data_IF_554040280238
#
_entry.id   IF_554040280238
#
_cell.length_a   1.000
_cell.length_b   1.000
_cell.length_c   1.000
_cell.angle_alpha   90.00
_cell.angle_beta   90.00
_cell.angle_gamma   90.00
#
_symmetry.space_group_name_H-M   'P 1'
#
loop_
_entity.id
_entity.type
_entity.pdbx_description
1 polymer ?
#
# COMPACT_ATOMS: atom_id res chain seq x y z
N UNK A 1 -15.00 18.94 0.03
CA UNK A 1 -15.01 17.97 0.33
C UNK A 1 -13.51 16.81 0.41
N UNK A 2 -12.73 17.41 -0.42
CA UNK A 2 -11.10 16.54 -0.35
C UNK A 2 -10.62 16.64 0.63
N UNK A 3 -10.51 17.57 2.18
CA UNK A 3 -9.89 17.51 2.84
C UNK A 3 -10.54 16.71 4.21
N UNK A 4 -11.88 16.50 4.39
CA UNK A 4 -12.44 15.60 5.01
C UNK A 4 -12.51 14.07 4.91
N UNK A 5 -12.23 13.46 3.65
CA UNK A 5 -11.72 12.33 3.06
C UNK A 5 -10.34 11.78 3.27
N UNK A 6 -9.54 12.63 3.29
CA UNK A 6 -7.98 12.33 3.71
C UNK A 6 -8.03 12.44 5.06
N UNK A 7 -8.78 13.51 5.82
CA UNK A 7 -8.74 13.17 7.38
C UNK A 7 -9.32 11.47 7.45
N UNK A 8 -9.95 11.41 7.01
CA UNK A 8 -10.78 9.82 7.14
C UNK A 8 -9.86 8.89 6.73
N UNK A 9 -9.01 8.93 5.47
CA UNK A 9 -8.00 8.01 5.01
C UNK A 9 -6.80 7.72 6.03
N UNK A 10 -6.71 9.08 6.78
CA UNK A 10 -5.96 9.07 8.40
C UNK A 10 -5.80 8.18 9.00
N UNK A 11 -7.51 8.66 9.51
CA UNK A 11 -7.71 7.93 10.86
C UNK A 11 -7.94 6.37 10.40
N UNK A 12 -8.45 6.01 8.90
CA UNK A 12 -8.39 4.65 9.02
C UNK A 12 -7.17 3.69 8.70
N UNK A 13 -6.51 4.51 8.33
CA UNK A 13 -4.72 3.68 7.74
C UNK A 13 -4.31 3.81 9.55
N UNK A 14 -4.24 4.79 10.06
CA UNK A 14 -4.11 4.56 11.61
C UNK A 14 -4.48 3.46 12.69
N UNK A 15 -5.89 3.43 12.52
CA UNK A 15 -6.66 2.44 13.01
C UNK A 15 -5.98 1.15 12.60
N UNK A 16 -5.88 0.81 11.77
CA UNK A 16 -5.21 -0.78 10.64
C UNK A 16 -3.47 -1.18 11.41
N UNK A 17 -3.06 0.02 11.71
CA UNK A 17 -1.54 0.34 12.27
C UNK A 17 -2.04 -0.61 13.76
N UNK A 18 -2.79 0.34 14.55
CA UNK A 18 -3.42 -0.02 16.12
C UNK A 18 -3.70 -1.56 15.96
N UNK A 19 -4.25 -2.32 14.95
CA UNK A 19 -4.76 -2.98 14.88
C UNK A 19 -3.78 -4.39 14.54
N UNK A 20 -2.96 -3.73 14.14
CA UNK A 20 -1.73 -4.69 13.88
C UNK A 20 -0.61 -4.70 15.25
N UNK A 21 -0.28 -3.24 15.45
CA UNK A 21 0.16 -3.38 17.03
C UNK A 21 -0.74 -4.08 18.13
N UNK A 22 -1.56 -4.19 18.08
CA UNK A 22 -1.89 -5.32 19.37
C UNK A 22 -1.98 -6.33 19.07
N UNK A 23 -2.43 -6.65 17.38
CA UNK A 23 -1.90 -8.03 17.25
C UNK A 23 -0.09 -8.84 18.25
N UNK A 24 0.51 -8.02 17.25
CA UNK A 24 2.03 -8.18 17.81
C UNK A 24 2.44 -7.76 19.33
N UNK A 25 1.64 -6.89 20.50
CA UNK A 25 1.49 -7.28 21.55
C UNK A 25 0.83 -8.29 21.96
N UNK A 26 -0.22 -9.00 21.42
CA UNK A 26 -1.03 -10.34 22.11
C UNK A 26 0.27 -11.25 21.76
N UNK A 27 0.45 -11.33 20.75
CA UNK A 27 1.64 -12.69 20.51
C UNK A 27 2.86 -12.09 21.52
N UNK A 28 3.39 -11.38 21.59
CA UNK A 28 4.59 -11.04 22.44
C UNK A 28 4.06 -11.38 23.84
N UNK A 29 2.74 -11.56 24.47
CA UNK A 29 2.30 -11.69 25.59
C UNK A 29 2.41 -12.72 25.93
N UNK A 30 1.96 -13.54 25.02
CA UNK A 30 1.52 -15.20 24.65
C UNK A 30 3.03 -16.04 24.43
N UNK A 31 3.91 -15.41 24.12
CA UNK A 31 5.15 -16.10 23.94
C UNK A 31 6.04 -15.57 24.90
N UNK A 32 6.43 -13.95 25.63
CA UNK A 32 6.64 -14.47 26.58
C UNK A 32 6.29 -15.14 28.16
N UNK A 33 5.06 -15.68 28.31
CA UNK A 33 4.20 -15.73 29.20
C UNK A 33 3.82 -14.49 30.11
N UNK A 34 4.03 -13.42 29.75
CA UNK A 34 3.93 -12.08 30.51
C UNK A 34 3.11 -11.26 30.20
N UNK A 35 2.58 -10.18 30.86
CA UNK A 35 1.59 -8.95 30.57
C UNK A 35 2.11 -8.28 30.23
N UNK A 36 2.13 -7.47 28.71
CA UNK A 36 2.78 -5.89 28.70
C UNK A 36 1.84 -5.04 29.18
N UNK A 37 3.10 -3.98 29.27
CA UNK A 37 2.32 -2.74 30.27
C UNK A 37 1.71 -1.69 28.92
N UNK A 38 1.09 -0.90 29.38
CA UNK A 38 0.61 0.07 28.12
C UNK A 38 1.86 0.84 27.58
N UNK A 39 3.06 1.09 28.23
CA UNK A 39 4.03 1.50 27.57
C UNK A 39 4.64 1.09 26.78
N UNK A 40 4.94 -0.57 27.05
CA UNK A 40 5.63 -1.37 26.08
C UNK A 40 4.79 -1.46 24.59
N UNK A 41 3.17 -1.64 24.84
CA UNK A 41 2.00 -1.50 23.89
C UNK A 41 2.15 -0.08 22.89
N UNK A 42 2.21 0.71 23.79
CA UNK A 42 2.31 2.44 22.74
C UNK A 42 3.77 2.59 22.29
N UNK A 43 4.82 1.67 22.49
CA UNK A 43 6.29 1.77 22.08
C UNK A 43 6.31 0.51 20.59
N UNK A 44 5.49 -0.33 20.64
CA UNK A 44 5.15 -1.20 19.46
C UNK A 44 3.74 -0.35 18.77
N UNK A 45 3.09 -0.09 19.42
CA UNK A 45 1.91 1.01 18.88
C UNK A 45 3.36 1.95 17.56
N UNK A 46 4.28 3.11 18.14
CA UNK A 46 4.70 3.61 17.65
C UNK A 46 5.73 3.23 16.67
N UNK A 47 6.74 1.64 16.56
CA UNK A 47 7.19 1.08 15.80
C UNK A 47 6.58 0.58 14.51
N UNK A 48 5.23 0.25 14.47
CA UNK A 48 4.48 0.00 13.85
C UNK A 48 4.29 1.03 12.51
N UNK A 49 3.63 2.42 12.96
CA UNK A 49 3.41 3.50 13.00
C UNK A 49 4.60 4.15 11.26
N UNK A 50 5.52 4.27 12.71
CA UNK A 50 7.16 4.28 11.83
C UNK A 50 7.36 3.50 10.57
N UNK A 51 7.48 2.37 10.97
CA UNK A 51 7.78 0.99 9.76
C UNK A 51 6.04 1.26 8.42
N UNK A 52 5.23 1.43 8.95
CA UNK A 52 3.99 1.89 7.86
C UNK A 52 4.29 3.05 7.16
N UNK A 53 5.14 3.83 8.03
CA UNK A 53 4.95 5.29 6.92
C UNK A 53 6.61 5.31 6.02
N UNK A 54 7.49 4.58 6.56
CA UNK A 54 8.51 3.74 6.01
C UNK A 54 8.14 2.84 4.29
N UNK A 55 7.21 2.16 4.57
CA UNK A 55 7.07 1.02 3.57
C UNK A 55 6.11 1.93 2.71
N UNK A 56 5.11 3.00 3.11
CA UNK A 56 4.21 3.63 2.16
C UNK A 56 5.61 4.43 1.02
N UNK A 57 5.97 5.38 1.79
CA UNK A 57 6.88 6.06 1.44
C UNK A 57 8.22 4.79 0.24
N UNK A 58 8.79 4.28 0.38
CA UNK A 58 9.32 3.33 -0.57
C UNK A 58 8.16 2.63 -1.59
N UNK A 59 6.97 1.73 -1.10
CA UNK A 59 5.72 1.77 -1.78
C UNK A 59 5.71 1.74 -2.61
N UNK A 60 5.12 3.36 -2.46
CA UNK A 60 4.76 4.50 -3.56
C UNK A 60 5.36 5.12 -4.67
N UNK A 61 7.24 4.82 -4.27
CA UNK A 61 8.00 4.97 -5.87
C UNK A 61 8.10 3.58 -6.29
N UNK A 62 7.47 2.38 -5.91
CA UNK A 62 7.49 0.86 -6.66
C UNK A 62 6.51 0.64 -7.67
N UNK A 63 5.39 1.14 -7.02
CA UNK A 63 3.90 1.26 -7.45
C UNK A 63 3.84 2.22 -8.33
N UNK A 64 4.79 3.72 -8.84
CA UNK A 64 5.04 4.80 -9.64
C UNK A 64 5.85 4.09 -10.48
N UNK A 65 7.16 3.01 -10.39
CA UNK A 65 7.94 2.72 -11.30
C UNK A 65 6.56 1.46 -12.34
N UNK A 66 6.13 0.92 -11.35
CA UNK A 66 4.76 -0.22 -12.09
C UNK A 66 4.05 0.52 -12.75
N UNK A 67 3.62 1.49 -12.04
CA UNK A 67 2.63 2.16 -13.28
C UNK A 67 3.15 2.83 -14.37
N UNK A 68 4.46 3.62 -14.24
CA UNK A 68 4.77 3.84 -15.46
C UNK A 68 5.00 2.81 -16.89
N UNK A 69 5.82 1.48 -16.05
CA UNK A 69 5.40 0.36 -16.93
C UNK A 69 4.37 -0.26 -17.82
N UNK A 70 3.28 -0.03 -16.80
CA UNK A 70 1.83 -0.84 -17.40
C UNK A 70 1.55 0.46 -18.41
N UNK A 71 2.00 2.20 -18.45
CA UNK A 71 1.76 2.91 -19.47
C UNK A 71 2.48 2.85 -20.55
N UNK A 72 3.57 2.28 -20.27
CA UNK A 72 4.57 2.24 -21.93
C UNK A 72 4.29 0.70 -22.50
N UNK A 73 3.60 -0.85 -21.70
CA UNK A 73 2.88 -2.07 -22.21
C UNK A 73 1.83 -0.96 -22.89
N UNK A 74 0.94 -0.43 -22.59
CA UNK A 74 -0.31 -0.01 -23.01
C UNK A 74 -0.31 0.51 -23.57
N UNK A 75 0.84 2.05 -24.30
CA UNK A 75 1.14 2.55 -25.86
C UNK A 75 1.34 1.93 -26.64
N UNK A 76 2.56 0.44 -26.03
CA UNK A 76 3.15 -0.26 -26.99
C UNK A 76 1.78 -1.20 -27.57
N UNK A 77 0.98 -2.21 -26.51
CA UNK A 77 -0.08 -2.45 -26.94
C UNK A 77 -1.29 -2.17 -28.10
N UNK A 78 -1.46 -0.85 -28.24
CA UNK A 78 -2.23 0.05 -28.51
C UNK A 78 -1.47 0.56 -30.03
N UNK A 79 -0.24 0.33 -30.13
CA UNK A 79 0.41 0.69 -31.55
C UNK A 79 1.07 -0.48 -32.21
N UNK A 80 0.95 -1.99 -31.44
CA UNK A 80 0.60 -2.97 -32.29
C UNK A 80 -0.72 -3.37 -32.78
N UNK A 81 -1.69 -2.86 -31.77
CA UNK A 81 -3.40 -3.54 -32.35
C UNK A 81 -3.41 -2.49 -33.62
N UNK A 82 -3.11 -1.23 -34.07
CA UNK A 82 -3.14 -0.24 -34.67
C UNK A 82 -2.45 -0.66 -35.81
N UNK A 83 -1.26 -1.19 -35.68
CA UNK A 83 -0.79 -2.14 -37.27
C UNK A 83 -1.59 -2.99 -37.60
N UNK A 84 -1.92 -4.06 -36.21
CA UNK A 84 -2.65 -5.11 -36.80
C UNK A 84 -3.91 -4.66 -37.95
N UNK A 85 -4.73 -4.03 -36.93
CA UNK A 85 -5.83 -3.72 -37.95
C UNK A 85 -5.51 -2.82 -39.16
N UNK A 86 -4.55 -2.06 -39.16
CA UNK A 86 -3.93 -1.62 -41.09
C UNK A 86 -3.74 -2.99 -41.85
N UNK A 87 -2.92 -3.94 -41.63
CA UNK A 87 -1.99 -5.15 -41.84
C UNK A 87 -3.82 -5.99 -42.35
N UNK A 88 -4.49 -6.22 -41.40
CA UNK A 88 -5.36 -7.57 -41.34
C UNK A 88 -6.63 -6.76 -41.63
N UNK A 89 -6.70 -5.73 -41.23
CA UNK A 89 -8.45 -4.98 -41.67
C UNK A 89 -8.94 -5.36 -43.38
N UNK A 90 -10.00 -5.93 -43.34
CA UNK A 90 -10.74 -6.37 -44.66
C UNK A 90 -10.82 -4.91 -45.77
N UNK A 91 -10.13 -4.90 -46.91
CA UNK A 91 -10.12 -3.52 -48.23
C UNK A 91 -11.50 -4.16 -48.43
N UNK A 92 -12.25 -3.35 -48.00
CA UNK A 92 -13.68 -3.03 -49.26
C UNK A 92 -13.49 -2.53 -50.77
#
# INVERSE_FOLDING_TARGET
TGWIYSIAMVFTGTSGNLSVALYLASLAEVGQGRTLTRVEIAAIAWGVNIMSGVINTVGTKAIGALSAFNLWWTLGGTLVLVITLLVKAPVK
#
